data_IF_525280330798
#
_entry.id   IF_525280330798
#
_cell.length_a   1.000
_cell.length_b   1.000
_cell.length_c   1.000
_cell.angle_alpha   90.00
_cell.angle_beta   90.00
_cell.angle_gamma   90.00
#
_symmetry.space_group_name_H-M   'P 1'
#
loop_
_entity.id
_entity.type
_entity.pdbx_description
1 polymer ?
#
# COMPACT_ATOMS: atom_id res chain seq x y z
N UNK A 1 32.33 -26.89 12.68
CA UNK A 1 31.39 -26.30 13.93
C UNK A 1 31.52 -25.08 13.71
N UNK A 2 30.41 -24.42 13.38
CA UNK A 2 29.91 -22.99 13.92
C UNK A 2 29.14 -22.67 13.92
N UNK A 3 28.72 -21.98 15.18
CA UNK A 3 27.33 -21.45 15.89
C UNK A 3 25.88 -21.03 14.80
N UNK A 4 25.35 -21.31 13.86
CA UNK A 4 24.33 -20.85 13.52
C UNK A 4 23.35 -20.40 15.04
N UNK A 5 23.31 -19.50 15.73
CA UNK A 5 22.73 -19.20 17.15
C UNK A 5 22.16 -17.59 16.66
N UNK A 6 21.05 -17.44 16.19
CA UNK A 6 20.27 -16.17 16.33
C UNK A 6 20.59 -14.88 15.51
N UNK A 7 19.82 -15.24 14.13
CA UNK A 7 19.31 -14.00 13.59
C UNK A 7 18.48 -14.29 13.34
N UNK A 8 17.37 -13.28 14.38
CA UNK A 8 16.02 -13.33 13.93
C UNK A 8 15.44 -12.18 13.04
N UNK A 9 14.60 -12.71 12.05
CA UNK A 9 14.56 -11.73 10.76
C UNK A 9 14.11 -10.06 11.53
N UNK A 10 14.89 -9.01 10.65
CA UNK A 10 14.09 -7.77 11.06
C UNK A 10 12.51 -7.38 10.93
N UNK A 11 11.80 -8.77 10.37
CA UNK A 11 10.34 -8.29 10.78
C UNK A 11 9.59 -9.10 11.63
N UNK A 12 10.62 -10.10 12.21
CA UNK A 12 10.42 -10.54 13.87
C UNK A 12 11.22 -9.85 14.73
N UNK A 13 12.16 -8.62 14.65
CA UNK A 13 12.28 -7.53 15.14
C UNK A 13 11.69 -6.33 15.02
N UNK A 14 10.70 -6.11 13.93
CA UNK A 14 9.70 -5.39 13.94
C UNK A 14 8.53 -5.48 14.69
N UNK A 15 7.80 -6.98 14.07
CA UNK A 15 6.95 -7.18 15.36
C UNK A 15 6.99 -7.59 16.64
N UNK A 16 8.43 -8.16 16.84
CA UNK A 16 8.95 -7.71 18.41
C UNK A 16 9.06 -6.40 19.04
N UNK A 17 9.73 -5.47 18.07
CA UNK A 17 9.40 -3.93 18.05
C UNK A 17 8.14 -3.34 18.55
N UNK A 18 7.03 -3.72 18.25
CA UNK A 18 5.96 -3.46 18.35
C UNK A 18 5.34 -4.19 19.44
N UNK A 19 5.53 -5.57 19.43
CA UNK A 19 5.24 -6.17 20.73
C UNK A 19 6.08 -5.45 21.98
N UNK A 20 7.25 -5.16 21.81
CA UNK A 20 8.47 -4.83 22.92
C UNK A 20 8.03 -3.48 22.84
N UNK A 21 7.50 -2.76 21.70
CA UNK A 21 6.62 -1.18 22.80
C UNK A 21 4.99 -0.67 23.32
N UNK A 22 4.68 -2.48 22.69
CA UNK A 22 3.26 -2.89 23.62
C UNK A 22 3.54 -2.86 24.66
N UNK A 23 4.44 -3.77 25.05
CA UNK A 23 5.18 -4.87 26.42
C UNK A 23 5.56 -3.49 27.44
N UNK A 24 6.74 -2.93 26.94
CA UNK A 24 7.35 -1.19 27.30
C UNK A 24 6.18 -0.60 27.96
N UNK A 25 5.14 0.15 27.20
CA UNK A 25 4.15 1.29 27.39
C UNK A 25 2.99 0.10 28.40
N UNK A 26 3.06 -0.53 28.46
CA UNK A 26 1.72 -2.04 29.35
C UNK A 26 2.81 -1.45 30.74
N UNK A 27 4.13 -2.52 30.70
CA UNK A 27 4.51 -2.46 31.89
C UNK A 27 5.13 -0.56 32.66
N UNK A 28 5.25 0.15 31.79
CA UNK A 28 5.21 1.60 32.02
C UNK A 28 4.31 2.49 32.51
N UNK A 29 3.33 1.75 32.31
CA UNK A 29 1.13 2.28 32.73
C UNK A 29 1.31 1.77 33.91
N UNK A 30 1.56 0.07 33.94
CA UNK A 30 1.59 -0.07 35.07
C UNK A 30 2.20 0.48 36.94
N UNK A 31 1.88 1.45 37.33
CA UNK A 31 2.12 1.93 38.84
C UNK A 31 2.61 3.40 38.73
N UNK A 32 2.21 3.92 37.57
CA UNK A 32 2.64 5.54 37.68
C UNK A 32 1.44 6.37 37.95
N UNK A 33 1.93 7.63 38.70
CA UNK A 33 0.44 8.75 39.40
C UNK A 33 0.42 9.22 37.79
N UNK A 34 -1.05 9.92 38.07
CA UNK A 34 -1.02 11.07 36.89
C UNK A 34 -0.44 11.93 36.06
N UNK A 35 0.23 12.09 36.47
CA UNK A 35 1.15 13.25 36.02
C UNK A 35 2.50 12.50 35.14
N UNK A 36 2.64 11.60 35.59
CA UNK A 36 3.12 10.72 34.87
C UNK A 36 3.40 9.65 33.58
N UNK A 37 1.49 10.13 33.59
CA UNK A 37 0.86 9.70 32.41
C UNK A 37 0.79 10.11 31.58
N UNK A 38 1.22 11.41 31.39
CA UNK A 38 1.54 12.36 30.29
C UNK A 38 2.65 12.02 29.76
N UNK A 39 3.58 12.21 30.06
CA UNK A 39 5.19 12.03 29.13
C UNK A 39 5.19 10.38 28.64
N UNK A 40 4.36 9.77 29.22
CA UNK A 40 4.43 8.33 28.33
C UNK A 40 3.73 8.55 27.19
N UNK A 41 2.27 9.05 27.12
CA UNK A 41 1.34 9.35 26.43
C UNK A 41 2.05 10.06 25.05
N UNK A 42 2.43 11.24 25.31
CA UNK A 42 3.24 12.05 24.43
C UNK A 42 4.61 11.23 23.96
N UNK A 43 5.47 10.34 24.63
CA UNK A 43 6.59 9.20 23.62
C UNK A 43 5.91 8.30 22.88
N UNK A 44 4.32 7.63 23.23
CA UNK A 44 3.65 7.10 22.78
C UNK A 44 3.58 7.20 20.97
N UNK A 45 2.92 8.63 21.53
CA UNK A 45 2.07 9.93 20.05
C UNK A 45 3.07 9.60 19.34
N UNK A 46 4.23 10.23 19.81
CA UNK A 46 5.46 10.36 18.95
C UNK A 46 5.97 9.10 17.95
N UNK A 47 6.00 8.12 18.40
CA UNK A 47 6.43 7.18 17.81
C UNK A 47 5.72 6.11 16.74
N UNK A 48 4.36 6.57 17.80
CA UNK A 48 3.06 6.63 16.11
C UNK A 48 2.75 6.88 15.05
N UNK A 49 3.63 8.47 15.15
CA UNK A 49 3.29 9.11 14.69
C UNK A 49 4.24 9.24 13.29
N UNK A 50 5.46 8.91 13.50
CA UNK A 50 6.93 8.19 13.21
C UNK A 50 6.86 7.15 11.98
N UNK A 51 5.60 6.18 12.65
CA UNK A 51 5.30 4.64 12.34
C UNK A 51 4.42 4.99 11.33
N UNK A 52 3.79 5.76 11.68
CA UNK A 52 2.32 5.42 10.38
C UNK A 52 2.78 6.75 9.20
N UNK A 53 3.89 7.67 9.17
CA UNK A 53 4.56 8.71 8.10
C UNK A 53 5.55 7.15 7.17
N UNK A 54 6.31 6.23 8.17
CA UNK A 54 6.89 5.35 7.31
C UNK A 54 5.99 4.74 6.79
N UNK A 55 4.81 3.41 7.36
CA UNK A 55 3.93 3.47 6.49
C UNK A 55 3.21 4.16 5.22
N UNK A 56 2.96 5.33 5.40
CA UNK A 56 2.67 6.01 4.36
C UNK A 56 3.79 5.81 2.68
N UNK A 57 4.62 6.00 3.12
CA UNK A 57 6.25 6.34 2.23
C UNK A 57 6.15 4.70 1.94
N UNK A 58 5.81 3.83 2.59
CA UNK A 58 6.12 2.72 2.10
C UNK A 58 4.36 1.87 0.92
N UNK A 59 3.43 2.26 1.29
CA UNK A 59 2.39 2.48 0.67
C UNK A 59 2.26 2.99 -0.44
N UNK A 60 3.07 4.59 -0.63
CA UNK A 60 3.38 5.25 -1.65
C UNK A 60 4.21 5.10 -3.09
N UNK A 61 5.40 3.81 -2.04
CA UNK A 61 6.25 3.59 -2.94
C UNK A 61 5.77 2.05 -3.82
N UNK A 62 5.06 1.34 -3.01
CA UNK A 62 4.46 -0.12 -3.40
C UNK A 62 3.52 0.51 -4.61
N UNK A 63 2.47 1.41 -4.92
CA UNK A 63 1.27 2.10 -5.50
C UNK A 63 2.11 2.36 -6.73
N UNK A 64 3.43 3.18 -6.76
CA UNK A 64 4.27 3.90 -7.29
C UNK A 64 4.86 2.56 -8.76
N UNK A 65 5.60 1.97 -7.95
CA UNK A 65 6.00 0.37 -8.64
C UNK A 65 4.98 -0.29 -9.05
N UNK A 66 3.74 -0.50 -8.80
CA UNK A 66 2.77 -1.23 -9.31
C UNK A 66 2.29 -0.16 -10.70
N UNK A 67 2.35 0.87 -11.05
CA UNK A 67 2.42 1.98 -12.36
C UNK A 67 3.18 1.57 -13.45
N UNK A 68 4.21 1.63 -12.65
CA UNK A 68 5.62 1.14 -13.43
C UNK A 68 5.74 0.29 -13.64
N UNK A 69 5.33 -1.19 -12.89
CA UNK A 69 4.79 -2.26 -13.93
C UNK A 69 4.15 -2.55 -15.18
N UNK A 70 2.53 -1.59 -15.09
CA UNK A 70 1.87 -1.69 -15.41
C UNK A 70 2.30 -1.38 -16.85
N UNK A 71 3.29 0.31 -16.44
CA UNK A 71 3.76 0.51 -17.75
C UNK A 71 4.90 0.12 -18.50
N UNK A 72 5.74 -0.37 -17.60
CA UNK A 72 6.57 -1.45 -18.33
C UNK A 72 6.24 -2.45 -19.41
N UNK A 73 5.27 -3.09 -18.90
CA UNK A 73 4.65 -4.68 -19.76
C UNK A 73 3.41 -4.28 -20.86
N UNK A 74 2.31 -3.22 -20.35
CA UNK A 74 0.95 -2.85 -21.11
C UNK A 74 1.05 -2.79 -22.61
N UNK A 75 1.97 -2.60 -23.52
CA UNK A 75 2.12 -3.08 -24.85
C UNK A 75 3.39 -3.22 -25.16
N UNK A 76 4.24 -4.37 -24.38
CA UNK A 76 4.53 -5.21 -24.57
C UNK A 76 4.45 -6.28 -25.59
N UNK A 77 4.77 -6.13 -26.83
CA UNK A 77 4.18 -7.27 -27.84
C UNK A 77 4.66 -8.63 -27.58
N UNK A 78 5.43 -9.32 -26.66
CA UNK A 78 5.99 -10.63 -26.53
C UNK A 78 4.98 -11.20 -26.30
N UNK A 79 3.96 -11.44 -25.99
CA UNK A 79 2.76 -12.12 -25.54
C UNK A 79 3.29 -13.25 -24.05
N UNK A 80 3.64 -12.29 -23.35
CA UNK A 80 4.45 -12.85 -22.22
C UNK A 80 3.45 -12.86 -20.85
N UNK A 81 3.19 -13.38 -19.86
CA UNK A 81 2.79 -13.47 -18.71
C UNK A 81 3.05 -11.91 -18.08
N UNK A 82 3.92 -11.56 -18.25
CA UNK A 82 3.97 -9.92 -17.39
C UNK A 82 3.07 -8.92 -17.82
N UNK A 83 2.85 -9.34 -19.15
CA UNK A 83 2.38 -8.00 -20.30
C UNK A 83 -0.10 -8.50 -19.62
N UNK A 84 -0.08 -9.56 -19.13
CA UNK A 84 -1.51 -10.18 -18.90
C UNK A 84 -1.85 -9.44 -17.61
N UNK A 85 -0.57 -9.44 -16.80
CA UNK A 85 -0.73 -9.22 -15.45
C UNK A 85 -0.97 -7.51 -15.54
N UNK A 86 -0.42 -6.75 -16.66
CA UNK A 86 -0.03 -5.52 -16.49
C UNK A 86 -1.62 -5.15 -17.11
N UNK A 87 -2.09 -5.72 -18.00
CA UNK A 87 -3.08 -5.55 -18.49
C UNK A 87 -4.59 -5.82 -17.22
N UNK A 88 -4.35 -6.75 -16.42
CA UNK A 88 -5.21 -6.96 -15.55
C UNK A 88 -5.13 -6.18 -14.23
N UNK A 89 -3.67 -5.92 -14.10
CA UNK A 89 -3.36 -4.24 -12.95
C UNK A 89 -3.86 -3.20 -13.26
N UNK A 90 -4.02 -2.31 -14.99
CA UNK A 90 -4.47 -1.52 -15.74
C UNK A 90 -6.04 -1.28 -15.43
N UNK A 91 -6.94 -2.40 -15.62
CA UNK A 91 -8.44 -2.46 -15.14
C UNK A 91 -8.62 -1.99 -13.58
N UNK A 92 -8.09 -2.53 -12.45
CA UNK A 92 -8.20 -1.22 -11.44
C UNK A 92 -7.95 -0.17 -11.59
N UNK A 93 -6.97 0.59 -12.29
CA UNK A 93 -6.81 2.29 -12.14
C UNK A 93 -8.16 2.98 -13.00
N UNK A 94 -8.71 2.18 -13.89
CA UNK A 94 -9.47 2.99 -15.16
C UNK A 94 -10.87 2.29 -15.12
N UNK A 95 -11.62 1.39 -14.65
CA UNK A 95 -12.81 1.12 -14.61
C UNK A 95 -13.83 0.97 -13.20
N UNK A 96 -14.59 2.23 -12.75
CA UNK A 96 -15.43 1.65 -11.95
C UNK A 96 -16.53 0.83 -12.24
N UNK A 97 -16.52 -0.25 -11.08
CA UNK A 97 -17.55 -1.45 -11.08
C UNK A 97 -18.86 -1.01 -10.43
N UNK A 98 -19.72 -1.33 -10.57
CA UNK A 98 -21.23 -1.07 -9.73
C UNK A 98 -21.27 -2.10 -8.46
N UNK A 99 -20.90 -1.54 -7.56
CA UNK A 99 -21.30 -2.60 -5.99
C UNK A 99 -23.01 -2.84 -6.17
N UNK A 100 -23.46 -3.90 -6.23
CA UNK A 100 -24.62 -4.43 -6.14
C UNK A 100 -24.79 -4.76 -4.44
N UNK A 101 -25.06 -4.14 -3.79
CA UNK A 101 -25.41 -4.68 -2.21
C UNK A 101 -27.13 -5.02 -2.31
N UNK A 102 -27.12 -6.00 -2.11
CA UNK A 102 -28.42 -6.60 -2.25
C UNK A 102 -29.73 -6.18 -1.14
N UNK A 103 -29.45 -5.50 0.01
CA UNK A 103 -29.44 -5.10 0.94
C UNK A 103 -29.67 -4.17 1.96
N UNK A 104 -28.94 -2.94 1.49
CA UNK A 104 -28.89 -1.83 1.87
C UNK A 104 -28.90 -0.62 1.09
N UNK A 105 -29.62 0.37 1.65
CA UNK A 105 -29.87 2.05 1.32
C UNK A 105 -29.11 2.57 1.69
N UNK A 106 -27.93 2.38 1.29
CA UNK A 106 -26.28 3.76 1.46
C UNK A 106 -26.05 3.67 -0.16
N UNK A 107 -26.49 4.33 -0.84
CA UNK A 107 -25.55 4.40 -2.05
C UNK A 107 -24.38 5.36 -1.81
N UNK A 108 -23.50 4.18 -1.36
CA UNK A 108 -21.87 4.46 -1.25
C UNK A 108 -21.37 4.49 -2.91
N UNK A 109 -21.78 5.51 -3.48
CA UNK A 109 -20.67 5.33 -4.82
C UNK A 109 -19.91 4.44 -5.27
N UNK A 110 -20.25 4.13 -6.50
CA UNK A 110 -19.69 2.30 -6.49
C UNK A 110 -18.06 3.62 -7.39
N UNK A 111 -16.90 3.54 -6.53
CA UNK A 111 -16.05 5.02 -7.13
C UNK A 111 -14.83 3.97 -7.76
N UNK A 112 -14.22 4.21 -8.70
CA UNK A 112 -12.83 3.42 -9.24
C UNK A 112 -11.96 2.74 -7.72
N UNK A 113 -12.06 3.58 -6.66
CA UNK A 113 -11.70 2.96 -5.34
C UNK A 113 -11.82 1.73 -5.26
N UNK A 114 -12.97 1.28 -5.25
CA UNK A 114 -13.58 -0.09 -4.35
C UNK A 114 -12.52 -1.18 -5.27
N UNK A 115 -11.78 -1.18 -6.91
CA UNK A 115 -11.44 -2.06 -7.36
C UNK A 115 -9.99 -2.08 -6.23
N UNK A 116 -9.28 -0.83 -6.42
CA UNK A 116 -8.04 -0.64 -5.53
C UNK A 116 -7.96 -0.99 -4.09
N UNK A 117 -9.02 -0.76 -3.62
CA UNK A 117 -9.48 -1.34 -1.90
C UNK A 117 -8.90 -3.00 -1.87
N UNK A 118 -9.90 -3.70 -2.92
CA UNK A 118 -9.31 -5.47 -2.86
C UNK A 118 -7.66 -5.91 -3.15
N UNK A 119 -7.57 -4.72 -4.49
CA UNK A 119 -5.86 -4.99 -4.74
C UNK A 119 -5.38 -4.80 -3.41
N UNK A 120 -5.09 -3.54 -3.04
CA UNK A 120 -4.32 -2.99 -1.70
C UNK A 120 -4.53 -3.77 -0.52
N UNK A 121 -6.03 -4.67 -0.26
CA UNK A 121 -6.68 -5.68 1.06
C UNK A 121 -5.58 -6.94 1.14
N UNK A 122 -5.18 -7.07 -0.45
CA UNK A 122 -4.59 -8.52 -0.86
C UNK A 122 -3.16 -8.44 -0.33
N UNK A 123 -2.58 -9.96 0.06
CA UNK A 123 -1.60 -10.46 0.68
C UNK A 123 -1.13 -11.37 0.06
N UNK A 124 -0.12 -11.43 -0.96
CA UNK A 124 0.11 -12.55 -1.69
C UNK A 124 1.29 -13.69 -0.21
N UNK A 125 1.58 -12.99 0.65
CA UNK A 125 1.81 -13.97 1.55
C UNK A 125 1.44 -15.19 2.43
N UNK A 126 -0.12 -14.81 2.29
CA UNK A 126 -1.32 -15.84 3.04
C UNK A 126 -1.37 -17.26 1.61
N UNK A 127 -1.85 -18.10 2.18
CA UNK A 127 -2.00 -19.21 2.28
C UNK A 127 -3.32 -19.42 1.51
N UNK A 128 -3.53 -19.89 0.15
CA UNK A 128 -4.79 -19.44 -1.05
C UNK A 128 -5.26 -20.89 -0.29
N UNK A 129 -5.22 -21.49 1.05
CA UNK A 129 -5.85 -22.53 1.66
C UNK A 129 -7.03 -22.51 2.30
N UNK A 130 -7.19 -21.13 2.42
CA UNK A 130 -8.33 -21.06 3.68
C UNK A 130 -9.20 -20.08 3.12
N UNK A 131 -9.83 -20.56 2.67
CA UNK A 131 -10.73 -20.42 1.68
C UNK A 131 -11.12 -19.36 1.41
N UNK A 132 -10.12 -18.63 0.69
CA UNK A 132 -10.18 -17.54 -0.34
C UNK A 132 -11.74 -17.23 -1.08
N UNK A 133 -12.72 -16.42 -0.88
CA UNK A 133 -13.68 -16.11 -2.37
C UNK A 133 -12.65 -16.22 -3.53
N UNK A 134 -12.95 -16.38 -4.25
CA UNK A 134 -12.47 -15.85 -5.65
C UNK A 134 -11.69 -15.43 -6.05
N UNK A 135 -11.77 -14.60 -5.48
CA UNK A 135 -11.55 -12.89 -5.80
C UNK A 135 -9.95 -12.67 -5.30
N UNK A 136 -9.61 -12.81 -3.86
CA UNK A 136 -8.72 -12.43 -3.35
C UNK A 136 -7.71 -13.17 -3.76
N UNK A 137 -7.71 -14.81 -4.46
CA UNK A 137 -7.15 -15.13 -5.07
C UNK A 137 -5.96 -14.62 -6.20
N UNK A 138 -6.83 -13.40 -7.09
CA UNK A 138 -6.25 -12.82 -8.33
C UNK A 138 -5.75 -11.91 -7.72
N UNK A 139 -6.19 -10.86 -7.17
CA UNK A 139 -5.01 -9.81 -6.64
C UNK A 139 -3.96 -10.26 -5.83
N UNK A 140 -3.69 -11.29 -4.59
CA UNK A 140 -2.57 -11.72 -4.84
C UNK A 140 -1.73 -12.13 -5.84
N UNK A 141 -2.22 -12.95 -6.71
CA UNK A 141 -0.99 -13.54 -7.32
C UNK A 141 -0.42 -12.18 -8.45
N UNK A 142 -1.38 -11.12 -8.84
CA UNK A 142 -0.99 -9.92 -9.20
C UNK A 142 0.05 -9.30 -8.60
N UNK A 143 -0.34 -8.76 -7.61
CA UNK A 143 0.51 -8.35 -6.42
C UNK A 143 2.11 -9.23 -6.45
N UNK A 144 1.93 -10.77 -6.49
CA UNK A 144 3.39 -11.71 -6.58
C UNK A 144 3.75 -11.32 -7.77
N UNK A 145 3.45 -10.73 -9.16
CA UNK A 145 4.19 -10.82 -10.04
C UNK A 145 4.94 -8.96 -9.68
N UNK A 146 4.35 -8.31 -9.53
CA UNK A 146 5.04 -7.43 -9.52
C UNK A 146 6.10 -7.13 -8.06
N UNK A 147 6.19 -7.67 -7.21
CA UNK A 147 6.85 -8.21 -5.56
C UNK A 147 7.40 -9.88 -6.01
N UNK A 148 8.39 -9.88 -7.03
CA UNK A 148 8.62 -11.66 -6.73
C UNK A 148 9.30 -11.59 -5.75
N UNK A 149 10.12 -10.84 -4.73
CA UNK A 149 10.24 -10.89 -3.32
C UNK A 149 9.80 -11.26 -1.91
N UNK A 150 8.24 -11.12 -2.62
CA UNK A 150 7.09 -10.87 -1.41
C UNK A 150 7.80 -11.81 -0.28
N UNK A 151 8.36 -13.07 -0.18
CA UNK A 151 8.25 -13.60 0.40
C UNK A 151 8.86 -13.56 1.37
N UNK A 152 10.44 -13.13 1.43
CA UNK A 152 11.90 -12.30 2.07
C UNK A 152 12.04 -11.51 2.39
N UNK A 153 11.14 -10.23 1.11
CA UNK A 153 11.45 -8.83 1.41
C UNK A 153 10.46 -8.55 2.84
N UNK A 154 10.99 -7.83 4.06
CA UNK A 154 10.48 -7.56 4.69
C UNK A 154 9.76 -6.01 4.63
N UNK A 155 10.48 -4.88 3.99
CA UNK A 155 10.17 -3.70 3.29
C UNK A 155 8.99 -3.65 2.87
N UNK A 156 8.36 -4.68 2.10
CA UNK A 156 7.28 -4.86 1.72
C UNK A 156 6.42 -5.17 2.56
N UNK A 157 5.33 -3.64 2.38
CA UNK A 157 4.13 -4.28 3.20
C UNK A 157 2.59 -4.96 2.85
N UNK A 158 2.47 -5.63 3.50
CA UNK A 158 1.04 -6.30 2.99
C UNK A 158 0.11 -6.78 4.15
N UNK A 159 -0.90 -6.91 4.47
CA UNK A 159 -1.95 -5.50 3.07
C UNK A 159 -1.36 -3.96 2.57
N UNK A 160 -1.60 -3.92 2.26
CA UNK A 160 -0.84 -2.71 1.59
C UNK A 160 -1.61 -1.46 2.28
N UNK A 161 -3.25 -1.66 2.24
CA UNK A 161 -3.89 -0.88 3.05
C UNK A 161 -4.65 -2.30 4.03
N UNK A 162 -4.73 -1.88 5.17
CA UNK A 162 -5.35 -2.72 6.24
C UNK A 162 -6.88 -2.39 6.39
N UNK A 163 -7.91 -2.85 7.00
CA UNK A 163 -9.35 -2.46 7.46
C UNK A 163 -9.62 -1.65 8.15
N UNK A 164 -8.57 -0.86 8.82
CA UNK A 164 -8.87 0.65 8.97
C UNK A 164 -8.44 1.73 8.26
N UNK A 165 -7.33 1.57 7.75
CA UNK A 165 -7.23 2.47 6.47
C UNK A 165 -7.75 2.36 5.24
N UNK A 166 -8.70 1.08 4.95
CA UNK A 166 -9.81 1.10 4.39
C UNK A 166 -11.52 1.43 4.71
N UNK A 167 -11.50 2.07 6.20
CA UNK A 167 -12.52 2.56 6.87
C UNK A 167 -13.57 1.23 6.99
N UNK A 168 -13.33 -0.31 6.84
CA UNK A 168 -14.10 -1.53 6.92
C UNK A 168 -14.09 -1.93 8.46
N UNK A 169 -13.07 -1.46 8.90
CA UNK A 169 -13.25 -1.91 10.33
C UNK A 169 -13.91 -0.57 11.24
N UNK A 170 -13.63 0.75 11.08
CA UNK A 170 -14.26 1.57 11.66
C UNK A 170 -14.76 2.45 10.78
N UNK A 171 -15.70 2.03 10.54
CA UNK A 171 -16.81 2.94 9.30
C UNK A 171 -16.62 4.61 10.21
N UNK A 172 -15.75 4.97 8.87
CA UNK A 172 -15.99 6.54 9.63
C UNK A 172 -14.58 6.93 9.91
N UNK A 173 -13.62 6.01 9.47
CA UNK A 173 -12.42 6.43 10.11
C UNK A 173 -11.18 5.62 8.74
N UNK A 174 -10.76 6.44 7.62
CA UNK A 174 -9.83 5.35 6.67
C UNK A 174 -9.30 6.42 5.73
N UNK A 175 -9.65 6.44 4.46
CA UNK A 175 -9.11 7.15 2.84
C UNK A 175 -10.66 6.13 1.95
N UNK A 176 -10.86 7.28 1.13
CA UNK A 176 -11.59 7.09 0.14
C UNK A 176 -10.57 7.56 -0.99
N UNK A 177 -10.50 6.29 -1.66
CA UNK A 177 -9.48 5.90 -2.90
C UNK A 177 -10.15 6.71 -4.04
N UNK A 178 -9.12 7.89 -4.74
CA UNK A 178 -9.48 8.05 -6.04
C UNK A 178 -8.29 8.46 -7.00
N UNK A 179 -8.60 8.02 -8.41
CA UNK A 179 -7.82 7.93 -9.06
C UNK A 179 -7.52 9.45 -10.05
N UNK A 180 -6.97 10.11 -10.20
CA UNK A 180 -6.41 11.11 -10.63
C UNK A 180 -5.77 10.62 -12.10
N UNK A 181 -5.78 10.96 -13.19
CA UNK A 181 -5.69 10.64 -14.28
C UNK A 181 -4.73 11.90 -15.14
N UNK A 182 -4.86 13.08 -14.49
CA UNK A 182 -4.38 14.69 -15.08
C UNK A 182 -2.84 14.30 -14.22
N UNK A 183 -2.71 13.79 -13.08
CA UNK A 183 -1.07 13.95 -12.26
C UNK A 183 -0.08 12.96 -11.97
N UNK A 184 0.89 13.35 -11.69
CA UNK A 184 1.98 13.09 -11.66
C UNK A 184 2.12 12.62 -10.04
N UNK A 185 1.88 12.80 -9.23
CA UNK A 185 1.94 13.73 -7.91
C UNK A 185 0.26 13.34 -7.09
N UNK A 186 0.09 12.58 -6.41
CA UNK A 186 -0.72 12.46 -5.40
C UNK A 186 -0.93 13.03 -4.43
N UNK A 187 -2.24 13.11 -3.35
CA UNK A 187 -2.34 13.90 -2.51
C UNK A 187 -3.00 13.22 -1.48
N UNK A 188 -2.90 13.39 -0.48
CA UNK A 188 -3.97 13.20 0.58
C UNK A 188 -4.72 14.47 1.35
N UNK A 189 -6.16 14.46 1.07
CA UNK A 189 -6.85 15.71 1.17
C UNK A 189 -7.15 15.26 2.50
N UNK A 190 -7.45 16.76 3.43
CA UNK A 190 -8.39 16.42 4.25
C UNK A 190 -9.75 16.16 4.41
N UNK A 191 -10.35 15.96 5.30
CA UNK A 191 -12.04 15.64 5.08
C UNK A 191 -12.49 16.30 4.89
N UNK A 192 -13.85 15.81 4.38
CA UNK A 192 -15.09 17.19 3.44
C UNK A 192 -16.30 17.53 4.08
N UNK A 193 -17.10 18.18 4.15
CA UNK A 193 -18.45 18.49 4.38
C UNK A 193 -19.23 17.16 4.34
N UNK A 194 -19.21 16.15 3.20
CA UNK A 194 -19.76 14.97 2.64
C UNK A 194 -19.15 13.58 3.75
N UNK A 195 -17.94 13.53 3.61
CA UNK A 195 -17.27 12.75 4.11
C UNK A 195 -16.68 13.49 5.42
N UNK A 196 -16.79 13.90 6.57
CA UNK A 196 -16.34 14.39 7.66
C UNK A 196 -14.88 13.90 8.25
N UNK A 197 -15.15 12.37 8.31
CA UNK A 197 -14.46 11.36 8.94
C UNK A 197 -13.25 10.31 8.01
N UNK A 198 -13.39 10.99 6.89
CA UNK A 198 -12.43 9.77 5.84
C UNK A 198 -11.42 11.25 5.31
N UNK A 199 -10.40 10.96 4.79
CA UNK A 199 -9.39 11.61 3.86
C UNK A 199 -9.39 11.04 2.38
N UNK A 200 -9.28 11.77 1.58
CA UNK A 200 -9.24 11.78 0.41
C UNK A 200 -7.77 11.51 -0.42
N UNK A 201 -7.32 9.73 -0.77
CA UNK A 201 -6.47 9.29 -1.06
C UNK A 201 -6.53 9.41 -2.27
N UNK A 202 -5.68 10.78 -3.46
CA UNK A 202 -5.80 10.80 -4.46
C UNK A 202 -4.43 10.34 -5.21
N UNK A 203 -4.44 9.07 -5.89
CA UNK A 203 -3.85 8.15 -6.13
C UNK A 203 -3.69 8.31 -7.88
N UNK A 204 -2.30 8.98 -8.36
CA UNK A 204 -2.07 9.38 -9.49
C UNK A 204 -2.00 8.21 -10.63
N UNK A 205 -2.82 8.73 -11.83
CA UNK A 205 -2.76 7.18 -12.99
C UNK A 205 -2.80 7.91 -14.19
N UNK A 206 -1.45 8.84 -14.61
CA UNK A 206 -1.85 9.38 -16.10
C UNK A 206 -1.39 8.13 -16.93
N UNK A 207 -2.05 8.88 -18.21
CA UNK A 207 -1.54 8.33 -19.41
C UNK A 207 -0.05 8.00 -19.84
N UNK A 208 0.81 6.49 -19.42
CA UNK A 208 1.73 6.25 -19.96
C UNK A 208 2.61 7.52 -20.84
N UNK A 209 3.93 7.88 -20.61
CA UNK A 209 4.40 8.49 -21.32
C UNK A 209 5.44 7.82 -21.94
N UNK A 210 5.18 8.32 -23.73
CA UNK A 210 6.26 7.55 -25.06
C UNK A 210 7.33 6.97 -23.78
N UNK A 211 8.04 5.97 -23.65
CA UNK A 211 9.23 5.63 -23.58
C UNK A 211 10.48 6.10 -24.11
N UNK A 212 11.67 6.51 -23.78
CA UNK A 212 12.78 7.47 -24.50
C UNK A 212 13.33 8.12 -23.31
N UNK A 213 14.68 8.36 -23.70
CA UNK A 213 15.44 9.18 -23.22
C UNK A 213 15.10 10.37 -22.91
N UNK A 214 14.52 10.97 -23.30
CA UNK A 214 13.72 12.16 -23.20
C UNK A 214 12.43 12.20 -21.63
N UNK A 215 11.95 11.38 -21.63
CA UNK A 215 11.39 10.98 -20.58
C UNK A 215 11.58 9.99 -19.12
N UNK A 216 10.86 8.38 -19.61
CA UNK A 216 11.21 7.43 -19.02
C UNK A 216 11.48 6.69 -19.54
N UNK A 217 12.77 5.51 -19.27
CA UNK A 217 12.75 4.42 -20.37
C UNK A 217 12.49 2.95 -19.62
N UNK A 218 12.28 2.13 -20.29
CA UNK A 218 12.23 0.55 -19.93
C UNK A 218 13.29 -0.03 -18.51
N UNK A 219 14.21 0.10 -18.72
CA UNK A 219 15.26 0.39 -17.89
C UNK A 219 15.03 1.31 -16.76
N UNK A 220 14.85 2.09 -16.55
CA UNK A 220 14.35 3.01 -15.45
C UNK A 220 13.39 2.57 -14.57
N UNK A 221 12.01 1.92 -15.91
CA UNK A 221 11.06 1.55 -15.00
C UNK A 221 11.01 -0.07 -14.44
N UNK A 222 12.02 -0.92 -14.99
CA UNK A 222 12.42 -1.91 -14.27
C UNK A 222 13.26 -1.64 -13.42
N UNK A 223 14.53 -0.75 -13.24
CA UNK A 223 15.02 -0.65 -11.88
C UNK A 223 14.42 0.11 -10.83
N UNK A 224 12.93 0.64 -10.83
CA UNK A 224 12.41 0.98 -10.02
C UNK A 224 11.13 0.23 -9.55
N UNK A 225 10.31 -0.59 -10.02
CA UNK A 225 9.75 -1.68 -10.33
C UNK A 225 10.96 -2.65 -8.85
N UNK A 226 11.93 -2.87 -9.14
CA UNK A 226 13.11 -4.18 -8.09
C UNK A 226 13.64 -2.96 -6.78
N UNK A 227 13.41 -1.67 -7.26
CA UNK A 227 14.01 -0.86 -5.82
C UNK A 227 13.53 -1.54 -4.48
N UNK A 228 14.60 -1.76 -4.07
CA UNK A 228 14.40 -2.19 -2.59
C UNK A 228 14.75 -1.31 -1.55
N UNK A 229 15.36 -0.54 -1.53
CA UNK A 229 16.28 0.79 -0.79
C UNK A 229 15.14 1.50 0.34
N UNK A 230 15.59 1.26 1.91
CA UNK A 230 14.85 1.68 2.85
C UNK A 230 14.21 3.13 2.42
N UNK A 231 15.35 3.86 1.85
CA UNK A 231 15.24 5.20 2.34
C UNK A 231 14.96 5.90 0.86
N UNK A 232 14.59 4.85 -0.11
CA UNK A 232 14.08 5.54 -1.46
C UNK A 232 12.87 5.12 -1.83
N UNK A 233 11.97 6.11 -1.33
CA UNK A 233 10.59 5.74 -1.41
C UNK A 233 9.90 6.10 -2.55
N UNK A 234 10.39 6.97 -3.29
CA UNK A 234 10.44 8.12 -4.03
C UNK A 234 11.28 7.99 -5.64
N UNK A 235 10.67 7.90 -6.83
CA UNK A 235 11.46 7.81 -7.96
C UNK A 235 12.13 8.59 -8.05
N UNK A 236 13.57 8.41 -8.65
CA UNK A 236 14.39 9.69 -9.02
C UNK A 236 13.65 10.29 -10.34
N UNK A 237 13.41 9.31 -11.04
CA UNK A 237 12.44 10.16 -12.78
C UNK A 237 11.12 10.67 -12.33
N UNK A 238 10.73 11.38 -12.76
CA UNK A 238 9.49 12.70 -12.17
C UNK A 238 8.43 12.14 -13.13
N UNK A 239 8.87 11.70 -14.27
CA UNK A 239 7.85 10.76 -15.22
C UNK A 239 7.06 9.59 -14.31
N UNK A 240 7.99 8.93 -13.69
CA UNK A 240 6.83 7.75 -12.89
C UNK A 240 6.29 8.76 -11.61
N UNK A 241 4.93 8.03 -11.64
CA UNK A 241 3.80 8.79 -10.42
C UNK A 241 4.19 8.41 -9.25
N UNK A 242 4.07 9.43 -8.11
CA UNK A 242 4.39 9.53 -6.68
C UNK A 242 3.16 9.23 -6.57
N UNK A 243 3.08 8.48 -5.49
CA UNK A 243 1.11 8.32 -4.79
C UNK A 243 0.48 9.12 -3.79
N UNK A 244 1.54 9.38 -2.84
CA UNK A 244 1.46 10.27 -1.80
C UNK A 244 2.49 11.76 -1.37
N UNK A 245 2.54 12.37 -1.52
CA UNK A 245 3.29 13.66 -0.97
C UNK A 245 3.16 14.46 0.19
#
# INVERSE_FOLDING_TARGET
>A
MLNSSNLLSRSQQIHEAEGQLITKYENKLQGLSKDNIKEVLDEIQKDAIVFCLIRFCQQAKQVSQIIAYIWRWIEDSSNNPAQNNAIELHNYFTHPSPHRDANNTKQILASVGEHLERLFSADPRKNLQEKPTYQYKKEAELLRAVFTDYQTNQDLIFPMMDKAELGIEYPGLGYILNVDINSYQGILEDTDKNYPDLFTHCIPYPPRPQLGKATVSQAELEEWIENREEDKYYAPNCYIPTTST
#
